data_IF_553969939646
#
_entry.id   IF_553969939646
#
_cell.length_a   1.000
_cell.length_b   1.000
_cell.length_c   1.000
_cell.angle_alpha   90.00
_cell.angle_beta   90.00
_cell.angle_gamma   90.00
#
_symmetry.space_group_name_H-M   'P 1'
#
loop_
_entity.id
_entity.type
_entity.pdbx_description
1 polymer ?
#
# COMPACT_ATOMS: atom_id res chain seq x y z
N UNK A 1 17.99 -18.05 -7.35
CA UNK A 1 17.21 -19.13 -5.92
C UNK A 1 16.42 -18.38 -6.10
N UNK A 2 14.85 -18.27 -5.69
CA UNK A 2 13.87 -17.07 -5.26
C UNK A 2 13.63 -16.52 -4.56
N UNK A 3 13.42 -15.23 -4.22
CA UNK A 3 13.74 -14.21 -3.43
C UNK A 3 13.04 -15.11 -1.99
N UNK A 4 12.14 -15.43 -2.32
CA UNK A 4 11.44 -16.09 -1.30
C UNK A 4 11.59 -17.15 -0.70
N UNK A 5 12.71 -18.12 -0.84
CA UNK A 5 13.27 -19.05 -0.59
C UNK A 5 14.49 -19.26 -0.30
N UNK A 6 14.83 -18.10 0.63
CA UNK A 6 16.60 -17.62 0.66
C UNK A 6 16.70 -17.15 1.59
N UNK A 7 17.56 -17.16 2.76
CA UNK A 7 17.58 -16.41 4.17
C UNK A 7 17.71 -14.81 3.52
N UNK A 8 17.53 -13.70 4.33
CA UNK A 8 16.96 -12.33 4.14
C UNK A 8 18.51 -11.72 3.70
N UNK A 9 18.48 -11.04 2.82
CA UNK A 9 19.30 -10.37 2.16
C UNK A 9 19.07 -8.95 3.45
N UNK A 10 20.62 -8.76 4.66
CA UNK A 10 20.65 -7.97 4.95
C UNK A 10 21.42 -6.44 4.66
N UNK A 11 20.85 -5.04 4.78
CA UNK A 11 21.78 -4.08 4.69
C UNK A 11 21.78 -3.46 5.83
N UNK A 12 22.96 -3.27 6.13
CA UNK A 12 23.40 -2.28 7.32
C UNK A 12 23.24 -1.21 6.72
N UNK A 13 23.12 0.27 7.58
CA UNK A 13 22.67 1.53 7.06
C UNK A 13 23.23 2.20 8.24
N UNK A 14 23.87 3.41 8.14
CA UNK A 14 24.77 4.23 8.78
C UNK A 14 24.08 5.15 8.40
N UNK A 15 23.10 6.71 9.12
CA UNK A 15 22.27 7.28 8.40
C UNK A 15 22.80 8.68 9.14
N UNK A 16 23.98 8.58 10.23
CA UNK A 16 24.32 9.76 10.93
C UNK A 16 23.17 10.57 11.31
N UNK A 17 23.22 11.59 11.56
CA UNK A 17 22.25 12.22 12.34
C UNK A 17 20.94 13.14 11.33
N UNK A 18 21.19 12.09 9.87
CA UNK A 18 20.30 12.90 8.64
C UNK A 18 18.88 12.39 9.12
N UNK A 19 17.78 13.30 8.90
CA UNK A 19 16.59 12.70 8.67
C UNK A 19 16.06 11.87 8.17
N UNK A 20 15.33 10.87 8.44
CA UNK A 20 14.80 9.41 7.74
C UNK A 20 13.27 9.75 7.35
N UNK A 21 13.40 9.55 6.07
CA UNK A 21 12.17 9.73 5.52
C UNK A 21 11.75 8.47 5.02
N UNK A 22 10.71 8.01 5.33
CA UNK A 22 10.22 6.26 4.98
C UNK A 22 8.94 6.66 4.08
N UNK A 23 9.18 5.94 3.53
CA UNK A 23 7.68 5.64 2.15
C UNK A 23 6.79 4.50 2.08
N UNK A 24 5.58 4.31 2.29
CA UNK A 24 5.26 2.94 2.21
C UNK A 24 4.80 2.76 1.08
N UNK A 25 4.01 1.78 0.34
CA UNK A 25 3.27 1.24 -0.54
C UNK A 25 3.18 2.09 -1.97
N UNK A 26 3.70 2.02 -3.20
CA UNK A 26 3.55 2.86 -4.16
C UNK A 26 2.81 2.55 -4.89
N UNK A 27 3.21 1.14 -4.89
CA UNK A 27 1.78 0.38 -6.17
C UNK A 27 2.05 1.11 -7.69
N UNK A 28 3.30 1.36 -8.00
CA UNK A 28 3.56 2.02 -9.27
C UNK A 28 2.89 3.37 -9.47
N UNK A 29 2.15 3.78 -8.25
CA UNK A 29 1.94 5.39 -8.23
C UNK A 29 2.82 6.63 -8.86
N UNK A 30 3.66 6.57 -10.03
CA UNK A 30 4.77 7.79 -9.60
C UNK A 30 4.36 9.05 -9.62
N UNK A 31 3.29 9.41 -9.82
CA UNK A 31 2.25 10.67 -9.32
C UNK A 31 2.48 10.82 -7.96
N UNK A 32 2.05 10.02 -7.32
CA UNK A 32 2.11 10.16 -5.97
C UNK A 32 3.28 10.16 -5.15
N UNK A 33 4.19 9.05 -5.48
CA UNK A 33 5.60 9.31 -5.12
C UNK A 33 5.87 10.49 -5.37
N UNK A 34 5.97 10.87 -6.46
CA UNK A 34 6.41 12.22 -6.78
C UNK A 34 6.01 13.99 -6.09
N UNK A 35 4.76 13.93 -5.73
CA UNK A 35 4.11 14.40 -4.67
C UNK A 35 4.26 14.86 -3.52
N UNK A 36 4.54 13.30 -2.76
CA UNK A 36 4.92 13.06 -1.25
C UNK A 36 6.07 13.56 -1.14
N UNK A 37 7.11 13.03 -2.09
CA UNK A 37 8.71 13.72 -1.61
C UNK A 37 8.53 14.81 -1.79
N UNK A 38 8.38 16.00 -3.09
CA UNK A 38 7.93 17.37 -2.99
C UNK A 38 7.17 18.10 -1.48
N UNK A 39 6.04 17.17 -1.24
CA UNK A 39 5.42 17.63 0.06
C UNK A 39 6.35 17.69 1.21
N UNK A 40 7.01 16.07 1.90
CA UNK A 40 8.21 16.46 2.94
C UNK A 40 8.93 17.26 2.46
N UNK A 41 9.48 18.21 1.47
CA UNK A 41 10.79 18.20 1.25
C UNK A 41 11.85 17.62 0.92
N UNK A 42 11.80 16.48 0.31
CA UNK A 42 13.04 15.41 0.18
C UNK A 42 14.19 15.86 -0.55
N UNK A 43 15.41 15.73 0.36
CA UNK A 43 16.91 16.44 -0.40
C UNK A 43 17.59 15.37 0.18
N UNK A 44 18.64 15.87 -0.26
CA UNK A 44 20.28 15.32 0.08
C UNK A 44 20.43 14.89 1.12
N UNK A 45 19.96 16.40 2.12
CA UNK A 45 20.48 15.54 3.53
C UNK A 45 19.77 15.04 4.41
N UNK A 46 18.49 14.35 3.22
CA UNK A 46 17.79 12.77 4.05
C UNK A 46 18.20 11.60 3.99
N UNK A 47 18.03 10.84 4.34
CA UNK A 47 17.85 9.61 3.74
C UNK A 47 16.45 8.85 3.42
N UNK A 48 16.08 8.67 2.44
CA UNK A 48 14.66 8.01 1.91
C UNK A 48 14.98 6.41 1.88
N UNK A 49 13.82 5.83 2.36
CA UNK A 49 13.42 4.40 2.54
C UNK A 49 12.36 4.46 1.36
N UNK A 50 12.41 3.00 0.98
CA UNK A 50 10.95 2.99 0.22
C UNK A 50 10.93 1.38 0.56
N UNK A 51 9.50 1.44 1.13
CA UNK A 51 9.34 0.21 2.18
C UNK A 51 8.99 -0.60 1.65
N UNK A 52 9.29 -1.48 0.19
CA UNK A 52 8.71 -2.47 -0.61
C UNK A 52 7.13 -1.80 -1.46
N UNK A 53 6.94 -2.71 -2.15
CA UNK A 53 5.90 -2.77 -3.19
C UNK A 53 5.58 -1.68 -3.84
N UNK A 54 6.89 -0.97 -4.68
CA UNK A 54 6.56 -0.27 -5.39
C UNK A 54 6.29 -0.24 -6.65
N UNK A 55 6.09 -1.97 -7.21
CA UNK A 55 5.75 -1.75 -8.40
C UNK A 55 4.07 -2.52 -8.29
N UNK A 56 3.61 -2.96 -9.64
CA UNK A 56 2.44 -3.43 -9.19
C UNK A 56 1.31 -2.42 -9.14
N UNK A 57 -0.27 -2.99 -9.28
CA UNK A 57 -1.17 -2.66 -9.15
C UNK A 57 -1.37 -1.10 -9.80
N UNK A 58 -1.03 -0.67 -9.96
CA UNK A 58 -0.69 1.26 -10.24
C UNK A 58 -0.08 0.72 -11.99
N UNK A 59 -0.41 2.05 -12.61
CA UNK A 59 -0.49 2.30 -13.94
C UNK A 59 1.15 2.49 -14.38
N UNK A 60 2.23 3.06 -13.83
CA UNK A 60 3.43 3.38 -13.96
C UNK A 60 4.53 2.59 -13.35
N UNK A 61 4.15 0.85 -13.34
CA UNK A 61 5.26 0.22 -12.98
C UNK A 61 6.74 0.28 -13.53
N UNK A 62 7.11 -0.02 -14.31
CA UNK A 62 8.22 0.39 -15.37
C UNK A 62 9.06 1.96 -14.69
N UNK A 63 8.43 3.00 -14.92
CA UNK A 63 8.47 3.91 -15.06
C UNK A 63 8.96 4.23 -12.98
N UNK A 64 8.37 3.85 -12.61
CA UNK A 64 8.35 4.05 -10.98
C UNK A 64 9.85 3.50 -10.71
N UNK A 65 9.94 2.34 -11.17
CA UNK A 65 10.93 1.50 -10.91
C UNK A 65 12.82 2.46 -11.49
N UNK A 66 12.55 2.75 -12.96
CA UNK A 66 12.74 3.72 -13.30
C UNK A 66 13.89 4.83 -12.77
N UNK A 67 12.61 5.59 -11.89
CA UNK A 67 13.12 6.53 -10.83
C UNK A 67 13.18 6.55 -10.06
N UNK A 68 13.14 5.46 -9.26
CA UNK A 68 13.16 4.93 -7.85
C UNK A 68 15.60 4.31 -8.23
N UNK A 69 15.44 3.58 -9.46
CA UNK A 69 16.97 3.35 -9.86
C UNK A 69 17.51 4.55 -9.76
N UNK A 70 17.34 5.62 -10.96
CA UNK A 70 17.87 7.28 -10.56
C UNK A 70 18.18 7.92 -9.70
N UNK A 71 17.22 7.86 -8.64
CA UNK A 71 17.37 8.41 -7.67
C UNK A 71 18.06 7.75 -6.44
N UNK A 72 18.51 6.33 -6.45
CA UNK A 72 19.42 5.55 -5.66
C UNK A 72 20.68 5.91 -6.18
N UNK A 73 21.13 6.53 -7.37
CA UNK A 73 22.32 7.13 -7.68
C UNK A 73 23.03 7.86 -6.56
N UNK A 74 21.99 8.62 -6.13
CA UNK A 74 22.28 9.60 -5.07
C UNK A 74 23.26 9.58 -4.21
N UNK A 75 23.12 8.04 -3.83
CA UNK A 75 23.72 7.17 -2.40
C UNK A 75 22.86 7.40 -0.92
N UNK A 76 21.62 8.15 -0.84
CA UNK A 76 20.66 8.53 -0.17
C UNK A 76 19.71 8.42 -0.13
N UNK A 77 19.52 6.85 -0.87
CA UNK A 77 17.61 6.48 -0.98
C UNK A 77 17.99 4.86 -1.53
N UNK A 78 17.34 4.14 -0.79
CA UNK A 78 17.15 3.08 -0.54
C UNK A 78 16.02 2.06 -0.36
N UNK A 79 15.52 1.20 -1.26
CA UNK A 79 14.40 0.50 -1.13
C UNK A 79 14.31 -1.02 -0.33
N UNK A 80 13.69 -1.35 0.61
CA UNK A 80 13.46 -3.12 0.63
C UNK A 80 12.79 -3.66 -0.53
N UNK A 81 12.73 -5.10 -0.78
CA UNK A 81 11.88 -5.73 -1.42
C UNK A 81 10.89 -6.17 -0.81
N UNK A 82 9.82 -5.49 -1.67
CA UNK A 82 8.14 -5.93 -1.47
C UNK A 82 7.72 -7.52 -2.09
N UNK A 83 6.69 -7.63 -1.83
CA UNK A 83 6.26 -9.11 -2.32
C UNK A 83 5.90 -8.93 -3.73
N UNK A 84 5.64 -7.37 -4.16
CA UNK A 84 5.21 -6.66 -5.48
C UNK A 84 6.49 -6.52 -6.45
N UNK A 85 7.28 -6.64 -5.70
CA UNK A 85 8.63 -6.00 -6.47
C UNK A 85 9.65 -7.61 -7.01
N UNK A 86 9.90 -8.50 -6.30
CA UNK A 86 10.59 -9.99 -6.94
C UNK A 86 10.08 -10.29 -7.73
N UNK A 87 9.36 -9.42 -8.84
CA UNK A 87 9.38 -10.01 -10.11
C UNK A 87 10.66 -10.32 -11.25
N UNK A 88 12.05 -10.29 -10.86
CA UNK A 88 12.47 -11.09 -11.12
C UNK A 88 12.65 -12.81 -11.26
N UNK A 89 11.68 -13.04 -10.48
CA UNK A 89 11.48 -14.88 -10.21
C UNK A 89 10.54 -14.98 -11.28
N UNK A 90 9.95 -14.11 -12.11
CA UNK A 90 9.47 -14.68 -13.28
C UNK A 90 9.93 -14.66 -14.45
N UNK A 91 11.03 -14.06 -14.98
CA UNK A 91 11.97 -14.57 -15.46
C UNK A 91 13.28 -15.49 -15.25
N UNK A 92 13.58 -15.30 -13.78
CA UNK A 92 14.70 -16.45 -12.99
C UNK A 92 13.98 -17.37 -13.17
N UNK A 93 12.79 -17.74 -12.55
CA UNK A 93 12.46 -19.16 -11.88
C UNK A 93 11.83 -20.33 -12.58
N UNK A 94 11.77 -21.57 -12.64
CA UNK A 94 11.07 -22.77 -13.11
C UNK A 94 10.02 -22.46 -14.30
N UNK A 95 10.22 -23.02 -15.55
CA UNK A 95 9.78 -22.27 -16.28
C UNK A 95 8.24 -22.56 -17.19
N UNK A 96 7.54 -23.12 -15.42
CA UNK A 96 6.17 -23.74 -15.95
C UNK A 96 4.73 -23.57 -15.02
N UNK A 97 5.30 -23.17 -14.02
CA UNK A 97 4.00 -22.76 -12.76
C UNK A 97 3.65 -20.91 -13.28
N UNK A 98 4.50 -20.26 -13.30
CA UNK A 98 4.25 -19.02 -13.73
C UNK A 98 3.86 -18.77 -15.00
N UNK A 99 4.19 -19.58 -16.30
CA UNK A 99 4.19 -19.01 -17.38
C UNK A 99 2.61 -18.80 -18.19
N UNK A 100 1.54 -20.30 -17.12
CA UNK A 100 0.39 -20.48 -17.60
C UNK A 100 -0.50 -19.18 -16.94
N UNK A 101 -0.13 -18.70 -15.91
CA UNK A 101 -1.04 -17.72 -15.10
C UNK A 101 -0.64 -16.13 -14.81
N UNK A 102 0.67 -15.93 -15.58
CA UNK A 102 1.07 -14.53 -15.68
C UNK A 102 0.40 -13.68 -16.70
N UNK A 103 0.07 -14.76 -18.14
CA UNK A 103 -0.52 -13.98 -18.47
C UNK A 103 -2.24 -13.61 -18.55
N UNK A 104 -3.10 -14.45 -17.57
CA UNK A 104 -4.35 -14.41 -16.90
C UNK A 104 -3.70 -12.91 -15.85
N UNK A 105 -2.96 -13.12 -15.24
CA UNK A 105 -2.92 -11.70 -14.23
C UNK A 105 -2.83 -10.93 -15.11
N UNK A 106 -1.63 -10.99 -15.59
CA UNK A 106 -1.64 -9.52 -17.20
C UNK A 106 -2.67 -9.08 -17.18
N UNK A 107 -3.59 -9.99 -17.52
CA UNK A 107 -5.04 -9.19 -18.56
C UNK A 107 -5.81 -8.97 -17.32
N UNK A 108 -5.94 -9.76 -15.97
CA UNK A 108 -6.63 -9.28 -15.40
C UNK A 108 -6.57 -8.00 -14.76
N UNK A 109 -5.35 -7.60 -14.50
CA UNK A 109 -5.00 -6.27 -14.25
C UNK A 109 -4.83 -5.04 -15.44
N UNK A 110 -4.45 -5.01 -16.58
CA UNK A 110 -3.29 -4.26 -17.91
C UNK A 110 -2.70 -3.68 -17.53
N UNK A 111 -1.88 -3.90 -16.75
CA UNK A 111 -0.98 -3.74 -15.85
C UNK A 111 0.07 -4.43 -15.06
N UNK A 112 1.19 -3.40 -14.24
CA UNK A 112 2.45 -4.55 -14.22
C UNK A 112 3.56 -4.38 -14.40
N UNK A 113 4.60 -5.04 -14.39
CA UNK A 113 5.73 -4.47 -14.80
C UNK A 113 6.26 -5.38 -15.79
N UNK A 114 6.27 -6.39 -15.66
CA UNK A 114 5.81 -7.30 -17.00
C UNK A 114 5.00 -6.72 -18.57
N UNK A 115 4.04 -6.47 -18.05
CA UNK A 115 3.41 -6.09 -19.01
C UNK A 115 3.41 -4.49 -19.44
N UNK A 116 4.16 -3.38 -18.88
CA UNK A 116 4.81 -2.03 -19.29
C UNK A 116 6.09 -2.79 -19.82
N UNK A 117 6.55 -3.50 -19.78
CA UNK A 117 8.03 -4.02 -20.61
C UNK A 117 8.09 -4.56 -21.90
N UNK A 118 6.45 -5.42 -21.79
CA UNK A 118 6.21 -5.85 -23.06
C UNK A 118 5.24 -4.75 -23.83
N UNK A 119 4.78 -3.72 -23.68
CA UNK A 119 4.74 -2.68 -24.24
C UNK A 119 5.22 -2.10 -24.64
N UNK A 120 5.99 -1.64 -23.65
CA UNK A 120 7.73 -0.83 -24.31
C UNK A 120 8.01 -1.56 -25.91
N UNK A 121 8.32 -2.86 -25.45
CA UNK A 121 8.52 -3.60 -26.88
C UNK A 121 7.71 -4.02 -28.14
N UNK A 122 6.56 -2.85 -28.05
CA UNK A 122 5.65 -3.26 -29.06
C UNK A 122 4.51 -4.58 -28.76
N UNK A 123 4.75 -5.21 -28.03
CA UNK A 123 4.16 -6.53 -28.15
C UNK A 123 2.47 -6.31 -26.40
N UNK A 124 1.64 -6.61 -27.60
CA UNK A 124 0.07 -6.27 -27.38
C UNK A 124 0.37 -8.17 -26.52
N UNK A 125 -0.09 -7.85 -25.39
CA UNK A 125 -0.68 -8.97 -24.56
C UNK A 125 -1.86 -9.69 -24.66
N UNK A 126 -2.45 -10.86 -25.07
CA UNK A 126 -3.56 -11.31 -25.25
C UNK A 126 -3.65 -12.99 -25.13
N UNK A 127 -4.76 -13.21 -24.50
CA UNK A 127 -5.36 -14.57 -23.39
C UNK A 127 -4.42 -15.80 -24.41
N UNK A 128 -4.13 -15.25 -25.48
CA UNK A 128 -3.09 -16.54 -26.80
C UNK A 128 -1.61 -16.44 -27.12
N UNK A 129 -0.94 -15.49 -25.61
CA UNK A 129 0.04 -15.05 -25.52
C UNK A 129 0.72 -16.03 -25.05
N UNK A 130 2.36 -16.21 -26.08
CA UNK A 130 3.10 -18.09 -24.94
C UNK A 130 4.40 -16.96 -24.47
N UNK A 131 3.64 -16.81 -22.80
CA UNK A 131 5.24 -16.00 -22.77
C UNK A 131 6.52 -16.57 -22.26
N UNK A 132 6.88 -17.64 -22.76
CA UNK A 132 8.11 -18.83 -22.34
C UNK A 132 9.02 -18.21 -23.23
N UNK A 133 9.05 -17.91 -24.70
CA UNK A 133 10.04 -17.36 -25.90
C UNK A 133 10.08 -15.86 -25.93
N UNK A 134 9.14 -14.83 -24.58
CA UNK A 134 9.44 -13.90 -24.51
C UNK A 134 10.44 -13.57 -23.13
N UNK A 135 10.86 -14.61 -22.71
CA UNK A 135 11.53 -14.41 -21.22
C UNK A 135 13.21 -14.35 -21.50
N UNK A 136 13.60 -14.99 -22.82
CA UNK A 136 15.44 -14.22 -23.25
C UNK A 136 15.03 -12.74 -23.89
N UNK A 137 14.00 -12.22 -24.28
CA UNK A 137 14.45 -11.06 -24.71
C UNK A 137 14.00 -10.41 -23.69
N UNK A 138 12.99 -10.52 -22.16
CA UNK A 138 13.09 -9.52 -21.68
C UNK A 138 14.26 -9.54 -20.86
N UNK A 139 15.18 -10.83 -20.09
CA UNK A 139 16.21 -11.04 -19.86
C UNK A 139 17.37 -9.96 -20.48
N UNK A 140 17.17 -9.57 -21.19
CA UNK A 140 18.69 -9.16 -22.11
C UNK A 140 18.52 -7.67 -21.78
N UNK A 141 16.72 -7.25 -22.57
CA UNK A 141 16.85 -5.82 -22.78
C UNK A 141 16.69 -5.01 -21.32
N UNK A 142 15.78 -5.77 -20.60
CA UNK A 142 15.60 -5.22 -19.36
C UNK A 142 16.77 -5.70 -18.12
N UNK A 143 17.94 -5.71 -18.53
CA UNK A 143 18.89 -6.25 -17.39
C UNK A 143 18.82 -5.75 -16.46
N UNK A 144 19.43 -4.48 -16.88
CA UNK A 144 19.65 -3.28 -15.61
C UNK A 144 18.43 -3.16 -14.03
N UNK A 145 17.32 -2.93 -15.20
CA UNK A 145 16.17 -3.37 -14.01
C UNK A 145 15.84 -4.27 -13.40
N UNK A 146 16.13 -5.63 -13.59
CA UNK A 146 16.38 -7.11 -12.84
C UNK A 146 17.16 -7.06 -12.13
N UNK A 147 18.73 -6.68 -12.58
CA UNK A 147 19.70 -6.35 -11.61
C UNK A 147 19.38 -5.55 -10.65
N UNK A 148 18.82 -4.98 -10.52
CA UNK A 148 18.21 -3.45 -9.54
C UNK A 148 17.50 -4.31 -8.43
N UNK A 149 16.21 -5.08 -9.19
CA UNK A 149 15.52 -5.80 -8.22
C UNK A 149 15.79 -6.80 -7.51
N UNK A 150 16.82 -7.67 -8.08
CA UNK A 150 18.15 -8.92 -7.52
C UNK A 150 18.72 -8.12 -6.37
N UNK A 151 19.17 -6.97 -6.63
CA UNK A 151 20.11 -6.66 -5.92
C UNK A 151 19.26 -6.11 -4.71
N UNK A 152 18.34 -5.77 -4.45
CA UNK A 152 16.92 -5.10 -3.16
C UNK A 152 17.31 -5.99 -1.97
N UNK A 153 17.91 -5.67 -1.28
CA UNK A 153 17.83 -6.35 0.44
C UNK A 153 16.35 -6.64 0.92
N UNK A 154 15.91 -7.48 1.79
CA UNK A 154 14.84 -7.62 2.29
C UNK A 154 14.65 -7.44 3.28
N UNK A 155 16.03 -6.49 3.83
CA UNK A 155 16.01 -5.80 5.65
C UNK A 155 17.19 -4.93 5.03
N UNK A 156 16.32 -3.68 5.69
CA UNK A 156 17.54 -2.46 6.21
C UNK A 156 17.62 -2.46 7.42
N UNK A 157 19.01 -2.46 8.15
CA UNK A 157 19.36 -2.16 9.65
C UNK A 157 19.91 -0.99 9.83
N UNK A 158 19.43 0.00 10.44
CA UNK A 158 20.13 1.12 11.50
C UNK A 158 20.85 0.99 12.93
N UNK A 159 21.09 1.77 13.44
CA UNK A 159 21.15 1.23 15.02
C UNK A 159 19.80 1.18 16.06
N UNK A 160 19.16 1.73 15.47
CA UNK A 160 17.49 2.00 16.27
C UNK A 160 16.03 1.36 15.74
N UNK A 161 16.78 1.43 13.85
CA UNK A 161 15.18 0.50 13.35
C UNK A 161 15.69 -0.77 12.25
N UNK A 162 14.36 -0.90 12.11
CA UNK A 162 14.86 -2.28 11.02
C UNK A 162 13.53 -1.42 10.40
N UNK A 163 13.88 -1.94 8.77
CA UNK A 163 13.05 -1.52 7.84
C UNK A 163 12.91 -2.45 6.95
N UNK A 164 11.46 -3.16 6.91
CA UNK A 164 11.30 -4.51 6.79
C UNK A 164 9.85 -4.40 5.99
N UNK A 165 9.42 -4.67 5.13
CA UNK A 165 8.47 -4.70 4.66
C UNK A 165 7.10 -5.65 4.70
N UNK A 166 7.14 -6.74 5.08
CA UNK A 166 6.12 -7.61 6.26
C UNK A 166 6.15 -7.24 7.15
N UNK A 167 7.67 -8.30 7.48
CA UNK A 167 7.61 -8.06 9.17
C UNK A 167 8.55 -9.00 9.09
N UNK A 168 9.37 -9.25 10.79
CA UNK A 168 10.24 -10.33 11.08
C UNK A 168 10.18 -10.55 12.28
N UNK A 169 10.31 -11.92 12.67
CA UNK A 169 10.24 -12.67 14.08
C UNK A 169 11.51 -12.22 14.75
N UNK A 170 10.88 -12.10 16.15
CA UNK A 170 12.53 -11.20 17.19
C UNK A 170 13.37 -12.16 17.96
N UNK A 171 12.81 -13.53 17.72
CA UNK A 171 13.88 -14.73 17.99
C UNK A 171 14.57 -15.13 16.97
N UNK A 172 14.87 -14.57 15.66
CA UNK A 172 15.11 -15.04 14.91
C UNK A 172 16.51 -14.22 13.87
N UNK A 173 17.71 -14.13 14.21
CA UNK A 173 18.34 -13.34 13.18
C UNK A 173 18.02 -12.97 12.06
N UNK A 174 18.34 -11.87 11.93
CA UNK A 174 17.91 -11.13 10.76
C UNK A 174 18.26 -11.52 9.38
N UNK A 175 19.85 -11.85 9.02
CA UNK A 175 20.48 -13.30 8.15
C UNK A 175 20.45 -14.19 8.19
N UNK A 176 19.06 -14.33 9.23
CA UNK A 176 18.83 -15.97 9.35
C UNK A 176 16.68 -15.96 9.21
N UNK A 177 16.82 -14.70 8.76
CA UNK A 177 14.89 -14.89 8.50
C UNK A 177 14.97 -15.04 7.36
N UNK A 178 13.23 -15.65 7.22
CA UNK A 178 12.98 -16.03 5.40
C UNK A 178 12.72 -14.64 4.65
N UNK A 179 13.43 -14.86 3.63
CA UNK A 179 12.94 -13.84 2.26
C UNK A 179 11.36 -13.37 2.50
N UNK A 180 10.79 -14.53 2.13
CA UNK A 180 9.19 -14.62 1.76
C UNK A 180 8.37 -13.92 2.87
N UNK A 181 8.99 -14.28 4.39
CA UNK A 181 8.34 -13.35 5.68
C UNK A 181 9.13 -11.91 5.38
N UNK A 182 9.83 -11.55 5.23
CA UNK A 182 10.17 -10.13 5.07
C UNK A 182 9.60 -9.31 4.25
N UNK A 183 9.03 -10.38 2.73
CA UNK A 183 8.07 -9.70 1.94
C UNK A 183 6.86 -9.61 2.07
N UNK A 184 6.43 -10.71 2.80
CA UNK A 184 4.80 -10.69 3.07
C UNK A 184 4.93 -11.85 4.05
N UNK A 185 4.38 -10.87 5.28
CA UNK A 185 4.02 -11.06 6.64
C UNK A 185 1.88 -10.14 6.86
N UNK A 186 1.48 -11.41 6.72
CA UNK A 186 -0.03 -10.75 6.58
C UNK A 186 -0.69 -10.62 8.14
N UNK A 187 -1.35 -9.31 8.63
CA UNK A 187 -1.37 -8.75 9.67
C UNK A 187 -0.32 -8.89 10.96
N UNK A 188 0.58 -8.48 10.43
CA UNK A 188 2.41 -8.74 11.31
C UNK A 188 1.93 -8.11 12.59
N UNK A 189 1.51 -6.84 12.98
CA UNK A 189 0.86 -6.03 14.01
C UNK A 189 0.11 -6.96 15.54
N UNK A 190 -0.57 -7.54 14.42
CA UNK A 190 -1.61 -8.28 15.29
C UNK A 190 -0.65 -9.31 16.47
N UNK A 191 0.41 -9.92 16.06
CA UNK A 191 1.21 -10.96 16.59
C UNK A 191 1.57 -10.49 17.79
N UNK A 192 1.68 -9.18 18.07
CA UNK A 192 1.72 -8.62 19.29
C UNK A 192 4.07 -9.07 19.45
N UNK A 193 4.06 -8.93 18.69
CA UNK A 193 6.10 -9.10 19.00
C UNK A 193 6.26 -7.74 19.08
N UNK A 194 7.44 -8.29 20.16
CA UNK A 194 7.83 -6.60 20.95
C UNK A 194 9.69 -6.94 20.57
N UNK A 195 10.37 -5.94 19.91
CA UNK A 195 11.46 -5.97 19.49
C UNK A 195 12.11 -4.82 20.12
N UNK A 196 13.73 -4.89 20.73
CA UNK A 196 14.21 -3.66 21.03
C UNK A 196 14.87 -2.59 20.18
N UNK A 197 14.27 -2.74 18.69
CA UNK A 197 14.06 -1.75 17.82
C UNK A 197 13.34 -1.39 17.13
N UNK A 198 12.94 -0.07 16.75
CA UNK A 198 11.30 0.04 15.88
C UNK A 198 11.45 -0.37 14.96
N UNK A 199 10.50 -1.54 14.67
CA UNK A 199 10.37 -2.81 13.30
C UNK A 199 9.53 -1.72 12.14
N UNK A 200 9.74 -1.12 11.32
CA UNK A 200 8.98 -0.06 10.60
C UNK A 200 8.30 -1.27 9.26
N UNK A 201 7.21 -1.20 8.89
CA UNK A 201 6.21 -2.43 7.86
C UNK A 201 5.41 -1.78 6.82
N UNK A 202 5.54 -2.04 5.88
CA UNK A 202 4.16 -1.56 4.86
C UNK A 202 3.00 -2.82 4.92
N UNK A 203 3.06 -3.39 3.34
CA UNK A 203 2.04 -4.55 3.32
C UNK A 203 0.63 -4.76 3.68
N UNK A 204 0.83 -4.52 4.75
CA UNK A 204 -0.94 -4.66 4.96
C UNK A 204 -1.24 -3.41 5.29
N UNK A 205 -1.87 -2.77 4.77
CA UNK A 205 -2.91 -1.54 5.23
C UNK A 205 -3.46 -0.93 5.98
N UNK A 206 -3.44 -0.30 6.96
CA UNK A 206 -3.29 0.06 7.95
C UNK A 206 -4.97 0.86 8.43
N UNK A 207 -5.50 0.82 7.48
CA UNK A 207 -7.10 0.85 7.72
C UNK A 207 -7.43 -0.55 8.07
N UNK A 208 -7.20 -1.60 7.54
CA UNK A 208 -7.22 -3.26 7.89
C UNK A 208 -7.44 -3.49 9.46
N UNK A 209 -6.98 -2.49 10.45
CA UNK A 209 -6.86 -3.11 11.68
C UNK A 209 -7.95 -2.43 12.42
N UNK A 210 -8.92 -1.66 11.92
CA UNK A 210 -9.85 -1.27 12.77
C UNK A 210 -11.12 -1.43 12.13
N UNK A 211 -12.22 -2.49 12.76
CA UNK A 211 -13.48 -2.31 12.30
C UNK A 211 -14.30 -1.54 12.75
N UNK A 212 -14.10 -0.38 13.28
CA UNK A 212 -15.21 0.64 13.48
C UNK A 212 -15.07 2.12 12.65
N UNK A 213 -13.61 2.09 12.22
CA UNK A 213 -13.53 3.80 11.35
C UNK A 213 -12.21 2.83 10.44
N UNK A 214 -12.24 3.75 9.88
CA UNK A 214 -11.39 3.99 8.41
C UNK A 214 -10.44 4.77 8.39
N UNK A 215 -9.27 4.23 8.92
CA UNK A 215 -7.88 5.43 8.77
C UNK A 215 -6.59 4.95 8.43
N UNK A 216 -6.46 5.71 7.44
CA UNK A 216 -4.95 5.09 6.49
C UNK A 216 -3.80 6.05 7.00
N UNK A 217 -3.99 6.80 8.21
CA UNK A 217 -2.43 7.21 8.70
C UNK A 217 -1.37 5.72 9.49
N UNK A 218 -0.61 5.99 9.34
CA UNK A 218 0.60 4.94 10.39
C UNK A 218 -0.05 4.95 11.74
N UNK A 219 0.06 3.68 11.79
CA UNK A 219 0.41 3.12 13.52
C UNK A 219 1.42 3.25 14.16
N UNK A 220 1.47 3.58 15.39
CA UNK A 220 3.01 3.85 16.02
C UNK A 220 2.38 3.16 17.31
N UNK A 221 3.13 1.46 17.65
CA UNK A 221 2.58 0.89 18.34
C UNK A 221 3.91 0.98 19.15
N UNK A 222 3.70 1.74 20.49
CA UNK A 222 4.99 2.11 21.46
C UNK A 222 5.20 1.04 22.26
N UNK A 223 4.43 0.18 22.66
CA UNK A 223 4.13 -0.42 23.65
C UNK A 223 5.83 -2.35 22.72
N UNK A 224 4.74 -2.46 21.59
CA UNK A 224 5.39 -3.75 20.50
C UNK A 224 7.05 -2.90 20.05
N UNK A 225 6.87 -1.55 19.95
CA UNK A 225 7.93 -0.95 18.81
C UNK A 225 7.97 -1.75 17.72
N UNK A 226 6.47 -1.25 16.85
CA UNK A 226 6.48 -1.40 15.25
C UNK A 226 5.61 -0.24 14.84
N UNK A 227 5.87 0.01 13.71
CA UNK A 227 4.94 1.29 13.07
C UNK A 227 4.80 0.15 11.87
N UNK A 228 3.44 0.65 11.53
CA UNK A 228 2.78 0.19 9.90
C UNK A 228 2.10 1.33 9.37
N UNK A 229 2.62 1.50 7.93
CA UNK A 229 2.53 3.05 7.63
C UNK A 229 2.34 2.37 6.46
N UNK A 230 1.34 1.40 6.18
CA UNK A 230 0.87 1.34 4.65
C UNK A 230 -0.77 2.03 4.48
N UNK A 231 -0.94 3.36 3.90
CA UNK A 231 -1.59 3.79 3.43
C UNK A 231 -2.76 3.42 2.61
N UNK A 232 -2.86 2.27 2.11
CA UNK A 232 -3.56 1.52 1.10
C UNK A 232 -3.46 2.22 0.20
N UNK A 233 -2.02 2.87 -0.50
CA UNK A 233 -2.07 3.68 -2.15
C UNK A 233 -2.53 2.92 -3.12
N UNK A 234 -3.54 3.27 -4.21
CA UNK A 234 -3.88 2.57 -4.92
C UNK A 234 -4.99 1.14 -5.00
N UNK A 235 -4.51 0.49 -3.72
CA UNK A 235 -5.50 -0.81 -3.01
C UNK A 235 -6.93 -0.20 -2.64
N UNK A 236 -6.94 0.77 -2.07
CA UNK A 236 -8.27 1.71 -1.54
C UNK A 236 -8.02 2.56 -1.75
N UNK A 237 -10.12 2.93 -2.44
CA UNK A 237 -10.34 4.12 -3.36
C UNK A 237 -10.07 5.48 -2.39
N UNK A 238 -10.33 5.07 -1.14
CA UNK A 238 -9.79 6.49 0.13
C UNK A 238 -8.27 6.35 0.34
N UNK A 239 -7.40 5.21 -0.18
CA UNK A 239 -6.13 5.13 0.44
C UNK A 239 -5.19 6.52 0.03
N UNK A 240 -4.22 6.47 0.51
CA UNK A 240 -2.97 7.46 0.88
C UNK A 240 -1.62 6.87 0.40
N UNK A 241 -0.90 7.73 0.09
CA UNK A 241 0.57 6.97 0.23
C UNK A 241 1.38 7.99 1.32
N UNK A 242 2.08 6.71 2.30
CA UNK A 242 2.32 7.74 3.65
C UNK A 242 3.76 8.00 3.36
N UNK A 243 4.00 9.12 4.55
CA UNK A 243 6.01 9.02 4.74
C UNK A 243 5.71 9.60 6.11
N UNK A 244 6.49 8.15 7.02
CA UNK A 244 6.98 8.45 8.40
C UNK A 244 8.15 9.21 8.15
N UNK A 245 8.56 10.37 8.98
CA UNK A 245 9.53 10.87 9.45
C UNK A 245 10.08 10.63 10.63
N UNK A 246 11.26 10.13 10.43
CA UNK A 246 12.30 10.26 11.54
C UNK A 246 13.36 11.07 11.64
N UNK A 247 13.60 12.12 12.84
CA UNK A 247 14.60 13.02 12.83
C UNK A 247 15.61 13.01 12.67
N UNK A 248 15.77 11.63 13.21
CA UNK A 248 17.52 11.01 12.99
C UNK A 248 17.70 9.38 14.11
N UNK A 249 18.41 8.63 13.17
CA UNK A 249 18.38 7.26 13.93
C UNK A 249 18.64 7.32 15.14
N UNK A 250 17.34 6.71 16.11
CA UNK A 250 17.06 7.00 17.54
C UNK A 250 16.35 7.64 18.22
N UNK A 251 15.72 8.73 17.21
CA UNK A 251 15.11 9.37 17.77
C UNK A 251 13.40 8.77 17.62
N UNK A 252 12.12 9.30 19.07
CA UNK A 252 11.23 8.52 19.08
C UNK A 252 10.24 9.71 19.06
N UNK A 253 10.64 11.19 18.12
CA UNK A 253 9.77 12.35 18.29
C UNK A 253 9.55 11.74 16.71
N UNK A 254 8.63 10.87 16.03
CA UNK A 254 8.09 10.33 14.94
C UNK A 254 7.14 11.36 14.36
N UNK A 255 7.34 11.51 13.08
CA UNK A 255 6.07 12.40 12.45
C UNK A 255 5.84 11.98 11.13
N UNK A 256 4.73 12.18 10.36
CA UNK A 256 4.30 11.56 9.26
C UNK A 256 3.23 12.38 8.49
N UNK A 257 3.66 12.63 7.18
CA UNK A 257 2.64 12.92 5.88
C UNK A 257 2.19 12.18 5.09
N UNK A 258 1.57 12.66 4.29
CA UNK A 258 0.52 11.74 3.25
C UNK A 258 0.68 12.72 2.26
N UNK A 259 -0.17 11.80 0.88
CA UNK A 259 -0.59 12.19 0.09
C UNK A 259 -1.55 11.71 -0.46
N UNK A 260 -2.77 12.28 -0.85
CA UNK A 260 -4.28 12.01 -2.17
C UNK A 260 -4.21 13.01 -2.81
N UNK A 261 -4.81 12.67 -4.00
CA UNK A 261 -4.96 13.81 -4.95
C UNK A 261 -6.60 14.64 -4.63
N UNK A 262 -7.05 14.11 -3.57
CA UNK A 262 -8.57 14.28 -3.18
C UNK A 262 -9.04 16.04 -3.39
N UNK A 263 -9.87 16.26 -4.30
CA UNK A 263 -10.31 18.01 -4.00
C UNK A 263 -10.68 18.10 -2.53
N UNK A 264 -9.82 19.10 -1.80
CA UNK A 264 -10.19 19.99 -0.70
C UNK A 264 -10.92 20.68 -0.27
N UNK A 265 -12.32 20.48 -0.30
CA UNK A 265 -13.18 21.12 0.25
C UNK A 265 -13.54 21.99 2.16
N UNK A 266 -14.14 23.10 1.96
CA UNK A 266 -14.09 23.15 3.31
C UNK A 266 -15.42 22.82 4.08
N UNK A 267 -15.70 22.44 5.28
CA UNK A 267 -16.52 22.54 6.26
C UNK A 267 -17.40 23.52 6.31
N UNK A 268 -18.85 23.78 6.22
CA UNK A 268 -19.77 24.83 6.43
C UNK A 268 -20.72 24.19 7.62
N UNK A 269 -21.16 23.12 7.46
CA UNK A 269 -22.44 23.08 8.56
C UNK A 269 -21.43 21.92 9.55
N UNK A 270 -21.88 21.87 10.90
CA UNK A 270 -21.56 21.26 11.81
C UNK A 270 -22.25 19.61 11.68
N UNK A 271 -21.20 18.77 11.66
CA UNK A 271 -21.33 17.34 12.14
C UNK A 271 -21.17 16.56 13.34
N UNK A 272 -21.72 15.91 14.25
CA UNK A 272 -21.38 14.69 15.48
C UNK A 272 -21.10 13.70 14.32
N UNK A 273 -19.73 12.96 15.65
CA UNK A 273 -19.91 11.63 15.76
C UNK A 273 -20.78 10.69 15.48
N UNK A 274 -20.87 9.63 14.55
CA UNK A 274 -21.68 8.48 14.91
C UNK A 274 -21.16 7.80 15.74
N UNK A 275 -22.38 7.17 16.76
CA UNK A 275 -22.16 6.86 17.63
C UNK A 275 -21.23 4.96 17.58
N UNK A 276 -21.95 4.93 16.57
CA UNK A 276 -21.72 2.89 16.11
C UNK A 276 -21.28 3.12 14.62
N UNK A 277 -20.64 2.32 14.47
CA UNK A 277 -20.24 2.60 12.80
C UNK A 277 -19.77 1.22 12.48
N UNK A 278 -19.70 0.58 11.44
CA UNK A 278 -18.74 -0.49 11.02
C UNK A 278 -18.34 -0.88 9.88
N UNK A 279 -16.49 -1.45 9.30
CA UNK A 279 -15.82 -1.36 8.38
C UNK A 279 -16.15 -2.60 7.20
N UNK A 280 -17.11 -3.01 6.45
CA UNK A 280 -16.74 -3.83 5.85
C UNK A 280 -15.44 -3.44 4.71
N UNK A 281 -14.80 -4.50 4.83
CA UNK A 281 -12.98 -4.55 4.58
C UNK A 281 -12.89 -5.48 3.41
N UNK A 282 -11.95 -5.57 2.62
CA UNK A 282 -10.99 -6.57 2.32
C UNK A 282 -10.96 -7.80 2.81
N UNK A 283 -11.14 -8.88 2.40
CA UNK A 283 -10.69 -10.11 3.30
C UNK A 283 -12.36 -10.30 3.78
N UNK A 284 -13.53 -9.87 4.10
CA UNK A 284 -14.70 -10.34 5.55
C UNK A 284 -15.70 -9.03 4.64
N UNK A 285 -15.97 -9.08 3.01
CA UNK A 285 -16.82 -8.19 2.47
C UNK A 285 -18.06 -9.78 1.80
N UNK A 286 -18.39 -10.15 2.84
CA UNK A 286 -19.87 -10.78 2.10
C UNK A 286 -20.71 -10.18 2.52
N UNK A 287 -21.58 -9.78 1.89
CA UNK A 287 -23.07 -9.00 2.29
C UNK A 287 -24.11 -10.24 1.52
N UNK A 288 -25.17 -9.70 2.26
CA UNK A 288 -26.67 -9.96 1.96
C UNK A 288 -27.52 -8.31 1.58
N UNK A 289 -27.47 -8.52 0.21
CA UNK A 289 -28.17 -7.13 -0.17
C UNK A 289 -29.81 -7.25 -0.05
N UNK A 290 -30.19 -6.54 1.23
CA UNK A 290 -31.45 -6.67 1.61
C UNK A 290 -32.64 -5.84 1.13
N UNK A 291 -32.25 -4.37 0.54
CA UNK A 291 -32.91 -3.42 -0.58
C UNK A 291 -31.99 -3.14 -1.62
N UNK A 292 -32.08 -3.34 -2.62
CA UNK A 292 -31.67 -2.53 -3.93
C UNK A 292 -31.86 -1.49 -4.36
N UNK A 293 -31.09 -0.31 -3.99
CA UNK A 293 -31.62 0.55 -4.96
C UNK A 293 -30.72 1.51 -6.16
N UNK A 294 -31.13 2.50 -6.39
CA UNK A 294 -30.05 2.86 -7.27
C UNK A 294 -28.47 3.63 -7.66
N UNK A 295 -28.49 4.23 -6.30
CA UNK A 295 -27.18 4.76 -5.40
C UNK A 295 -27.02 4.13 -4.61
N UNK A 296 -27.78 3.72 -3.58
CA UNK A 296 -27.71 2.98 -2.67
C UNK A 296 -28.04 1.93 -2.47
N UNK A 297 -27.82 0.83 -1.70
CA UNK A 297 -28.39 -0.67 -1.04
C UNK A 297 -28.49 -0.93 0.02
N UNK A 298 -29.53 -1.09 0.98
CA UNK A 298 -29.41 -1.82 2.40
C UNK A 298 -28.76 -3.17 2.30
N UNK A 299 -27.90 -3.42 2.71
CA UNK A 299 -27.03 -4.57 2.64
C UNK A 299 -26.83 -4.84 4.29
N UNK A 300 -27.13 -6.03 4.72
CA UNK A 300 -26.29 -6.86 5.83
C UNK A 300 -24.84 -7.84 5.97
N UNK A 301 -23.84 -7.20 6.68
CA UNK A 301 -22.81 -8.18 6.57
C UNK A 301 -23.22 -9.84 7.22
N UNK A 302 -22.41 -10.33 6.55
CA UNK A 302 -23.00 -11.91 6.69
C UNK A 302 -22.56 -12.36 7.76
N UNK A 303 -21.58 -11.78 8.44
CA UNK A 303 -20.77 -12.85 9.61
C UNK A 303 -21.17 -11.68 10.75
N UNK A 304 -21.14 -10.58 10.47
CA UNK A 304 -21.99 -9.87 12.04
C UNK A 304 -23.11 -9.55 12.09
N UNK A 305 -23.98 -9.54 10.82
CA UNK A 305 -25.25 -8.59 10.87
C UNK A 305 -25.36 -7.72 10.71
N UNK A 306 -24.61 -7.22 10.85
CA UNK A 306 -24.48 -5.34 10.88
C UNK A 306 -25.07 -4.92 9.44
N UNK A 307 -26.10 -4.17 9.79
CA UNK A 307 -26.72 -3.76 8.27
C UNK A 307 -26.04 -2.40 8.32
N UNK A 308 -26.01 -1.81 6.87
CA UNK A 308 -25.78 -0.37 6.60
C UNK A 308 -25.88 0.45 5.28
N UNK A 309 -26.24 1.05 4.82
CA UNK A 309 -25.73 1.35 3.52
C UNK A 309 -24.81 1.40 2.87
N UNK A 310 -24.59 0.72 1.69
CA UNK A 310 -23.46 0.73 0.54
C UNK A 310 -23.66 1.49 -0.80
N UNK A 311 -22.81 2.06 -1.14
CA UNK A 311 -23.35 2.54 -2.65
C UNK A 311 -23.45 1.21 -3.55
N UNK A 312 -24.15 1.28 -4.29
CA UNK A 312 -24.71 0.20 -5.30
C UNK A 312 -23.88 0.12 -6.31
N UNK A 313 -22.83 0.69 -6.68
CA UNK A 313 -22.16 0.49 -7.68
C UNK A 313 -20.89 -0.18 -7.29
N UNK A 314 -20.61 -0.25 -5.46
CA UNK A 314 -19.79 -1.66 -4.75
C UNK A 314 -19.89 -2.52 -4.65
N UNK A 315 -21.45 -3.05 -5.48
CA UNK A 315 -21.84 -4.74 -4.78
C UNK A 315 -21.05 -5.03 -6.32
N UNK A 316 -20.33 -6.27 -6.22
CA UNK A 316 -19.33 -7.05 -7.31
C UNK A 316 -20.75 -7.93 -8.11
N UNK A 317 -22.02 -7.92 -8.00
CA UNK A 317 -23.03 -8.70 -8.45
C UNK A 317 -23.86 -7.86 -8.28
N UNK A 318 -25.31 -8.76 -9.03
CA UNK A 318 -26.73 -8.37 -8.82
C UNK A 318 -27.35 -9.53 -7.98
N UNK A 319 -26.71 -10.11 -7.67
CA UNK A 319 -27.39 -11.30 -6.77
C UNK A 319 -27.40 -10.91 -5.46
N UNK A 320 -28.30 -11.78 -5.03
CA UNK A 320 -28.91 -11.46 -3.37
C UNK A 320 -27.67 -11.37 -2.30
N UNK A 321 -26.61 -12.47 -2.61
CA UNK A 321 -25.41 -12.79 -1.58
C UNK A 321 -24.25 -12.32 -2.66
N UNK A 322 -23.98 -11.41 -2.15
CA UNK A 322 -22.59 -11.14 -3.12
C UNK A 322 -21.36 -10.65 -2.35
N UNK A 323 -20.38 -10.43 -2.80
CA UNK A 323 -19.00 -9.67 -2.20
C UNK A 323 -19.60 -7.72 -2.46
N UNK A 324 -18.80 -7.14 -2.13
CA UNK A 324 -18.68 -5.25 -2.14
C UNK A 324 -17.45 -5.41 -2.21
N UNK A 325 -17.23 -3.78 -2.16
CA UNK A 325 -15.49 -2.94 -2.52
C UNK A 325 -16.09 -2.47 -0.63
N UNK A 326 -14.84 -2.48 -0.42
CA UNK A 326 -14.87 -1.48 1.14
C UNK A 326 -15.60 -0.40 0.98
N UNK A 327 -16.45 -0.30 2.45
CA UNK A 327 -17.38 0.67 3.00
C UNK A 327 -17.34 0.56 4.13
N UNK A 328 -17.83 1.84 4.61
CA UNK A 328 -18.51 2.40 5.82
C UNK A 328 -19.53 3.36 6.22
N UNK A 329 -20.31 3.02 7.07
CA UNK A 329 -21.35 3.77 7.14
C UNK A 329 -20.74 4.72 8.59
N UNK A 330 -19.17 5.07 8.59
CA UNK A 330 -18.72 6.21 9.52
C UNK A 330 -19.27 7.17 9.71
N UNK A 331 -19.79 8.28 10.03
CA UNK A 331 -20.00 9.86 10.60
C UNK A 331 -18.90 10.23 11.14
N UNK A 332 -17.77 11.40 11.07
CA UNK A 332 -16.84 11.99 11.29
C UNK A 332 -16.87 13.39 12.29
N UNK A 333 -16.66 13.66 13.22
CA UNK A 333 -17.11 15.01 13.82
C UNK A 333 -16.28 16.02 13.00
N UNK A 334 -17.07 16.93 12.43
CA UNK A 334 -16.45 17.83 11.51
C UNK A 334 -17.40 19.21 12.37
N UNK A 335 -16.06 20.53 12.07
CA UNK A 335 -16.79 21.47 12.05
C UNK A 335 -16.62 22.60 11.22
N UNK A 336 -17.24 23.64 11.66
CA UNK A 336 -17.09 24.79 10.07
C UNK A 336 -15.78 25.58 10.35
N UNK A 337 -14.83 24.96 9.16
CA UNK A 337 -14.13 25.37 8.47
C UNK A 337 -12.48 24.15 8.86
N UNK A 338 -13.32 23.26 9.18
CA UNK A 338 -12.44 22.36 8.72
C UNK A 338 -12.02 21.79 7.26
N UNK A 339 -10.73 21.35 6.49
CA UNK A 339 -10.92 21.06 5.75
C UNK A 339 -10.91 19.56 5.23
N UNK A 340 -11.56 19.04 4.43
CA UNK A 340 -11.83 17.54 4.16
C UNK A 340 -11.48 17.39 2.50
N UNK A 341 -11.06 16.66 2.16
CA UNK A 341 -10.46 16.09 0.93
C UNK A 341 -11.90 14.90 0.21
N UNK A 342 -12.81 15.01 -0.98
CA UNK A 342 -13.84 15.03 -0.83
C UNK A 342 -13.49 13.75 -2.17
N UNK A 343 -13.61 11.74 -1.50
CA UNK A 343 -13.61 10.87 -2.01
C UNK A 343 -14.65 10.59 -2.80
N UNK A 344 -15.76 10.87 -2.77
CA UNK A 344 -17.13 10.34 -3.17
C UNK A 344 -18.11 11.65 -3.38
N UNK A 345 -18.76 12.10 -4.12
CA UNK A 345 -20.12 12.93 -3.91
C UNK A 345 -21.35 12.16 -4.41
N UNK A 346 -22.12 12.23 -3.73
CA UNK A 346 -23.26 11.40 -4.01
C UNK A 346 -24.80 12.23 -4.18
N UNK A 347 -25.70 11.54 -4.40
CA UNK A 347 -27.30 13.03 -4.34
C UNK A 347 -27.63 12.69 -2.98
N UNK A 348 -26.78 12.20 -1.91
CA UNK A 348 -27.33 12.59 -0.89
C UNK A 348 -26.10 13.46 0.24
N UNK A 349 -24.80 12.72 -0.02
CA UNK A 349 -24.04 13.43 0.70
C UNK A 349 -22.40 13.02 -0.16
N UNK A 350 -21.59 13.34 0.57
CA UNK A 350 -20.42 13.17 0.54
C UNK A 350 -19.09 12.41 1.57
N UNK A 351 -18.34 10.85 0.59
CA UNK A 351 -17.47 10.40 1.02
C UNK A 351 -16.43 11.22 1.79
N UNK A 352 -16.24 12.12 2.81
CA UNK A 352 -14.79 12.80 2.69
C UNK A 352 -13.35 12.37 3.91
N UNK A 353 -12.44 12.32 3.34
CA UNK A 353 -11.71 12.40 4.35
C UNK A 353 -11.01 13.26 5.27
N UNK A 354 -10.85 13.18 6.40
CA UNK A 354 -10.70 14.35 7.39
C UNK A 354 -9.06 14.06 8.14
N UNK A 355 -8.47 14.28 7.86
CA UNK A 355 -6.63 13.75 8.93
C UNK A 355 -6.63 12.45 8.67
N UNK A 356 -6.89 11.68 7.77
CA UNK A 356 -6.57 10.49 6.94
C UNK A 356 -7.31 9.24 7.85
N UNK A 357 -8.36 10.02 8.06
CA UNK A 357 -10.17 9.17 8.40
C UNK A 357 -11.07 9.68 7.68
N UNK A 358 -11.81 8.54 6.93
CA UNK A 358 -12.44 8.77 5.79
C UNK A 358 -13.94 7.84 6.46
N UNK A 359 -15.27 8.77 6.15
CA UNK A 359 -16.12 8.71 6.25
C UNK A 359 -17.54 9.56 5.55
N UNK A 360 -18.75 9.77 6.15
CA UNK A 360 -19.59 10.25 5.23
C UNK A 360 -20.24 11.29 5.62
N UNK A 361 -20.20 12.63 5.02
CA UNK A 361 -20.32 13.71 5.68
C UNK A 361 -22.10 14.00 4.55
N UNK A 362 -22.83 14.59 5.69
CA UNK A 362 -24.36 15.02 4.94
C UNK A 362 -24.47 16.39 4.97
N UNK A 363 -23.86 17.98 5.62
CA UNK A 363 -23.65 18.95 5.25
C UNK A 363 -23.07 19.85 4.07
N UNK A 364 -23.28 20.64 4.19
CA UNK A 364 -22.46 22.22 2.76
C UNK A 364 -21.31 21.90 2.99
N UNK A 365 -20.50 21.88 1.88
CA UNK A 365 -19.01 22.32 1.66
C UNK A 365 -18.77 23.68 0.45
N UNK A 366 -17.74 24.07 0.84
CA UNK A 366 -17.35 25.12 -0.12
C UNK A 366 -16.19 24.97 -1.13
#
# INVERSE_FOLDING_TARGET
>A
MSMWRENAKVKKLDTGERRIITVSDIHGNLPYLRALLSKVGFSQNDELIIDGDFLEKGEYSLETLRYLMRLSQRGNVHAVCGNCDSWSDAVDGEIRYWTIHIVDYMLSRRGGLIWDMLREQGITVTKDTDFIPLIPMLREKFKPEFDFIRALPHIIETGHCIFVHGGVRPDVPMDRQMGGDCMKFDNFRSYGYKFDKWVVVGHWPVVLYNEDFVCANPIIDREHHVISIDGGCVLKDDGQLNALIIPFDGSEDFSFDAYDPFPVKTVKTPQERSEHSYYIRWGDNDVQVLRRGAEFSLCKHVRTGYEMEILTKYLYSDEEFCKCNDSTDFEPELKPGDRVGVVEETSRGYLVKHNGTSGWYWGELE
#
